data_IF_440752474006
#
_entry.id   IF_440752474006
#
_cell.length_a   1.000
_cell.length_b   1.000
_cell.length_c   1.000
_cell.angle_alpha   90.00
_cell.angle_beta   90.00
_cell.angle_gamma   90.00
#
_symmetry.space_group_name_H-M   'P 1'
#
loop_
_entity.id
_entity.type
_entity.pdbx_description
1 polymer ?
#
# COMPACT_ATOMS: atom_id res chain seq x y z
N UNK A 1 -64.46 -18.78 25.67
CA UNK A 1 -63.61 -18.69 25.09
C UNK A 1 -62.12 -18.96 25.66
N UNK A 2 -61.41 -20.16 25.41
CA UNK A 2 -59.89 -20.60 25.51
C UNK A 2 -59.45 -19.41 24.66
N UNK A 3 -58.48 -18.91 26.01
CA UNK A 3 -56.80 -18.07 25.44
C UNK A 3 -56.21 -19.20 25.01
N UNK A 4 -55.77 -19.48 23.87
CA UNK A 4 -54.66 -20.28 23.70
C UNK A 4 -53.53 -19.71 23.77
N UNK A 5 -52.71 -19.52 24.96
CA UNK A 5 -51.70 -18.83 25.32
C UNK A 5 -50.65 -19.91 23.98
N UNK A 6 -49.99 -18.27 22.52
CA UNK A 6 -49.24 -19.26 22.31
C UNK A 6 -48.17 -19.32 23.15
N UNK A 7 -47.78 -20.65 23.40
CA UNK A 7 -46.30 -20.87 23.94
C UNK A 7 -45.15 -20.25 22.70
N UNK A 8 -44.60 -19.44 22.90
CA UNK A 8 -43.70 -18.88 22.16
C UNK A 8 -42.21 -19.79 22.17
N UNK A 9 -42.83 -20.30 21.14
CA UNK A 9 -41.16 -21.67 20.95
C UNK A 9 -39.94 -20.95 21.02
N UNK A 10 -38.61 -21.16 22.10
CA UNK A 10 -37.90 -20.58 22.60
C UNK A 10 -36.37 -21.56 22.11
N UNK A 11 -35.90 -21.30 21.57
CA UNK A 11 -34.62 -21.99 20.71
C UNK A 11 -33.04 -22.44 21.87
N UNK A 12 -32.97 -20.89 22.21
CA UNK A 12 -31.81 -21.00 23.77
C UNK A 12 -32.15 -20.49 24.57
N UNK A 13 -31.72 -21.06 26.49
CA UNK A 13 -31.75 -20.75 26.92
C UNK A 13 -30.12 -20.33 27.05
N UNK A 14 -30.25 -19.52 28.26
CA UNK A 14 -28.98 -19.01 29.02
C UNK A 14 -29.04 -19.47 30.56
N UNK A 15 -27.80 -20.38 30.21
CA UNK A 15 -27.38 -21.18 31.47
C UNK A 15 -26.35 -20.47 32.33
N UNK A 16 -25.23 -20.17 31.72
CA UNK A 16 -24.37 -19.41 32.39
C UNK A 16 -23.96 -17.92 32.12
N UNK A 17 -23.50 -16.96 32.69
CA UNK A 17 -22.73 -15.94 32.45
C UNK A 17 -21.45 -16.01 32.76
N UNK A 18 -19.74 -15.84 32.81
CA UNK A 18 -19.23 -15.31 32.72
C UNK A 18 -17.99 -14.43 32.36
N UNK A 19 -17.71 -13.46 33.57
CA UNK A 19 -16.86 -12.43 33.28
C UNK A 19 -15.97 -13.05 32.83
N UNK A 20 -14.70 -12.36 31.57
CA UNK A 20 -13.68 -12.53 31.21
C UNK A 20 -12.98 -11.48 30.49
N UNK A 21 -12.17 -10.71 31.38
CA UNK A 21 -11.70 -9.61 31.27
C UNK A 21 -12.51 -8.42 30.91
N UNK A 22 -12.76 -7.52 29.62
CA UNK A 22 -13.20 -6.76 29.14
C UNK A 22 -14.99 -7.60 28.65
N UNK A 23 -15.16 -8.69 28.71
CA UNK A 23 -15.83 -9.69 28.36
C UNK A 23 -16.97 -10.26 28.85
N UNK A 24 -17.67 -10.79 27.99
CA UNK A 24 -18.86 -12.13 29.01
C UNK A 24 -18.78 -13.08 27.96
N UNK A 25 -18.28 -14.39 28.66
CA UNK A 25 -19.03 -15.57 28.28
C UNK A 25 -20.09 -16.44 28.52
N UNK A 26 -20.91 -16.22 27.72
CA UNK A 26 -22.68 -16.74 27.92
C UNK A 26 -22.59 -18.02 27.81
N UNK A 27 -22.86 -18.89 28.08
CA UNK A 27 -23.85 -19.99 28.28
C UNK A 27 -24.34 -20.40 27.56
N UNK A 28 -24.83 -21.18 26.28
CA UNK A 28 -26.96 -21.36 26.04
C UNK A 28 -27.21 -22.93 26.34
N UNK A 29 -27.90 -23.39 26.31
CA UNK A 29 -28.20 -24.51 26.27
C UNK A 29 -29.86 -24.58 25.23
N UNK A 30 -29.52 -25.08 23.84
CA UNK A 30 -30.50 -25.42 23.29
C UNK A 30 -31.22 -26.66 23.62
N UNK A 31 -32.59 -26.98 22.67
CA UNK A 31 -33.67 -27.72 23.23
C UNK A 31 -33.01 -29.38 23.20
N UNK A 32 -31.79 -29.85 22.78
CA UNK A 32 -31.53 -30.68 22.72
C UNK A 32 -30.25 -31.51 23.65
N UNK A 33 -30.52 -29.79 24.99
CA UNK A 33 -29.10 -30.07 25.88
C UNK A 33 -28.13 -29.56 25.51
N UNK A 34 -27.59 -29.42 24.13
CA UNK A 34 -26.04 -28.81 23.58
C UNK A 34 -25.64 -27.73 24.22
N UNK A 35 -24.65 -27.48 24.56
CA UNK A 35 -24.17 -26.04 25.16
C UNK A 35 -23.06 -25.52 23.99
N UNK A 36 -23.91 -24.12 23.93
CA UNK A 36 -23.10 -23.39 22.84
C UNK A 36 -22.47 -22.16 23.56
N UNK A 37 -21.29 -22.13 23.84
CA UNK A 37 -20.70 -20.50 24.48
C UNK A 37 -20.50 -19.21 23.49
N UNK A 38 -21.15 -18.82 23.73
CA UNK A 38 -20.61 -17.24 22.86
C UNK A 38 -20.37 -15.91 23.93
N UNK A 39 -19.21 -15.32 22.81
CA UNK A 39 -18.29 -14.05 23.33
C UNK A 39 -19.04 -12.47 23.35
N UNK A 40 -19.65 -12.01 24.37
CA UNK A 40 -20.40 -10.77 24.58
C UNK A 40 -19.68 -9.50 24.80
N UNK A 41 -19.72 -8.54 24.23
CA UNK A 41 -18.96 -7.49 24.91
C UNK A 41 -20.17 -6.55 26.24
N UNK A 42 -19.86 -5.84 27.31
CA UNK A 42 -20.67 -5.39 27.85
C UNK A 42 -22.42 -4.70 27.34
N UNK A 43 -21.60 -3.86 26.62
CA UNK A 43 -22.77 -3.16 25.62
C UNK A 43 -23.96 -4.10 25.02
N UNK A 44 -23.75 -4.81 24.41
CA UNK A 44 -24.38 -6.36 23.49
C UNK A 44 -25.22 -6.92 25.22
N UNK A 45 -24.18 -7.29 26.20
CA UNK A 45 -25.12 -7.48 27.56
C UNK A 45 -26.50 -6.86 27.42
N UNK A 46 -25.96 -5.92 27.93
CA UNK A 46 -27.32 -4.34 28.14
C UNK A 46 -28.30 -4.68 27.07
N UNK A 47 -27.59 -4.64 25.31
CA UNK A 47 -28.44 -4.32 24.36
C UNK A 47 -29.36 -5.18 24.40
N UNK A 48 -29.25 -6.53 24.38
CA UNK A 48 -29.95 -7.88 24.29
C UNK A 48 -30.42 -8.05 25.61
N UNK A 49 -29.83 -7.54 27.01
CA UNK A 49 -30.25 -7.68 28.19
C UNK A 49 -30.29 -9.65 28.07
N UNK A 50 -29.02 -9.86 28.10
CA UNK A 50 -28.88 -10.84 28.46
C UNK A 50 -28.53 -11.38 29.83
N UNK A 51 -29.64 -12.33 30.47
CA UNK A 51 -29.53 -12.39 32.18
C UNK A 51 -29.82 -14.02 31.69
N UNK A 52 -29.12 -14.60 33.15
CA UNK A 52 -29.56 -15.90 33.14
C UNK A 52 -30.65 -16.51 33.24
N UNK A 53 -30.91 -17.60 32.73
CA UNK A 53 -32.44 -17.75 32.14
C UNK A 53 -33.16 -17.22 31.52
N UNK A 54 -32.59 -16.22 30.71
CA UNK A 54 -33.38 -15.59 30.27
C UNK A 54 -33.34 -16.68 28.44
N UNK A 55 -34.86 -16.30 28.26
CA UNK A 55 -34.76 -17.88 26.77
C UNK A 55 -35.30 -16.25 25.29
N UNK A 56 -34.42 -17.27 23.83
CA UNK A 56 -34.57 -16.38 22.99
C UNK A 56 -35.07 -17.07 22.18
N UNK A 57 -35.96 -16.99 21.67
CA UNK A 57 -36.16 -17.55 19.75
C UNK A 57 -34.93 -17.40 18.78
N UNK A 58 -35.34 -18.58 17.70
CA UNK A 58 -34.74 -18.09 16.35
C UNK A 58 -34.20 -16.95 16.85
N UNK A 59 -35.39 -16.33 15.77
CA UNK A 59 -34.95 -14.49 14.88
C UNK A 59 -34.08 -13.93 16.06
N UNK A 60 -34.09 -14.06 17.20
CA UNK A 60 -33.40 -12.42 18.80
C UNK A 60 -32.27 -13.83 18.86
N UNK A 61 -31.94 -15.06 18.44
CA UNK A 61 -30.97 -15.66 18.57
C UNK A 61 -29.43 -15.16 17.21
N UNK A 62 -30.75 -15.41 15.95
CA UNK A 62 -29.54 -15.04 15.02
C UNK A 62 -29.14 -13.36 14.84
N UNK A 63 -30.26 -12.82 15.12
CA UNK A 63 -30.08 -11.05 15.65
C UNK A 63 -28.60 -10.96 16.30
N UNK A 64 -28.54 -11.52 17.68
CA UNK A 64 -27.46 -11.35 18.94
C UNK A 64 -26.07 -12.15 18.08
N UNK A 65 -26.50 -13.11 16.97
CA UNK A 65 -24.66 -13.68 16.13
C UNK A 65 -24.48 -13.30 15.46
N UNK A 66 -25.27 -12.39 14.68
CA UNK A 66 -25.16 -11.27 13.62
C UNK A 66 -24.34 -10.42 14.42
N UNK A 67 -24.74 -9.08 15.01
CA UNK A 67 -24.70 -8.00 15.97
C UNK A 67 -23.12 -8.50 16.68
N UNK A 68 -23.04 -9.51 16.82
CA UNK A 68 -21.87 -9.61 17.86
C UNK A 68 -20.63 -10.13 16.99
N UNK A 69 -20.53 -10.95 15.45
CA UNK A 69 -19.78 -10.95 14.86
C UNK A 69 -19.57 -10.01 13.84
N UNK A 70 -20.43 -9.03 13.91
CA UNK A 70 -20.15 -7.61 12.96
C UNK A 70 -19.14 -6.53 13.96
N UNK A 71 -19.90 -6.66 14.96
CA UNK A 71 -18.69 -5.82 16.43
C UNK A 71 -17.56 -6.42 16.71
N UNK A 72 -16.86 -7.79 16.76
CA UNK A 72 -16.06 -8.40 16.27
C UNK A 72 -15.05 -8.35 14.92
N UNK A 73 -15.82 -7.85 13.88
CA UNK A 73 -14.75 -7.87 12.61
C UNK A 73 -14.62 -6.06 12.18
N UNK A 74 -16.07 -5.62 13.09
CA UNK A 74 -15.54 -3.98 13.23
C UNK A 74 -14.39 -3.62 14.46
N UNK A 75 -14.20 -4.36 15.26
CA UNK A 75 -13.18 -4.64 16.69
C UNK A 75 -11.75 -4.87 15.56
N UNK A 76 -12.06 -5.80 14.37
CA UNK A 76 -10.71 -6.42 13.81
C UNK A 76 -9.92 -5.25 12.69
N UNK A 77 -11.14 -4.83 12.28
CA UNK A 77 -10.81 -3.98 11.11
C UNK A 77 -10.47 -2.40 11.95
N UNK A 78 -10.48 -2.22 12.73
CA UNK A 78 -10.24 -0.82 13.81
C UNK A 78 -8.74 -1.29 14.11
N UNK A 79 -8.47 -2.20 14.57
CA UNK A 79 -6.91 -3.01 15.05
C UNK A 79 -5.68 -2.66 13.84
N UNK A 80 -6.47 -3.31 12.33
CA UNK A 80 -5.69 -3.36 11.39
C UNK A 80 -5.57 -1.67 10.42
N UNK A 81 -6.08 -0.82 10.68
CA UNK A 81 -6.05 0.44 10.70
C UNK A 81 -5.00 1.10 11.30
N UNK A 82 -5.16 0.87 12.88
CA UNK A 82 -4.41 1.46 13.38
C UNK A 82 -2.64 0.99 13.49
N UNK A 83 -2.41 -0.33 12.87
CA UNK A 83 -1.61 -0.47 12.65
C UNK A 83 -0.81 0.48 11.51
N UNK A 84 -1.24 0.38 10.41
CA UNK A 84 -0.99 1.65 9.36
C UNK A 84 -2.15 1.55 8.59
N UNK A 85 -2.13 3.07 7.88
CA UNK A 85 -3.34 3.96 7.41
C UNK A 85 -3.82 2.91 6.17
N UNK A 86 -5.12 2.57 5.66
CA UNK A 86 -5.66 2.19 4.84
C UNK A 86 -6.70 1.94 4.11
N UNK A 87 -7.13 1.97 2.72
CA UNK A 87 -7.64 2.73 1.83
C UNK A 87 -8.99 1.98 2.17
N UNK A 88 -10.11 2.34 2.04
CA UNK A 88 -11.22 1.42 1.85
C UNK A 88 -11.36 0.25 1.00
N UNK A 89 -11.02 0.31 -0.08
CA UNK A 89 -10.82 -1.09 -0.75
C UNK A 89 -9.68 -2.20 -0.28
N UNK A 90 -8.83 -1.67 0.70
CA UNK A 90 -7.74 -2.27 1.59
C UNK A 90 -8.94 -3.10 2.23
N UNK A 91 -9.70 -2.63 3.25
CA UNK A 91 -10.62 -3.32 4.08
C UNK A 91 -11.57 -3.36 3.67
N UNK A 92 -12.02 -3.67 2.32
CA UNK A 92 -13.09 -4.46 1.92
C UNK A 92 -12.28 -5.74 1.85
N UNK A 93 -11.04 -5.91 0.94
CA UNK A 93 -10.91 -7.07 1.11
C UNK A 93 -10.39 -7.83 2.27
N UNK A 94 -10.07 -7.78 2.81
CA UNK A 94 -9.35 -7.89 4.26
C UNK A 94 -11.22 -8.67 5.21
N UNK A 95 -12.67 -7.79 4.89
CA UNK A 95 -13.70 -8.36 5.53
C UNK A 95 -14.06 -9.46 4.61
N UNK A 96 -13.63 -9.00 3.16
CA UNK A 96 -13.87 -10.54 2.42
C UNK A 96 -13.41 -12.32 3.44
N UNK A 97 -12.67 -12.04 3.69
CA UNK A 97 -12.44 -13.18 4.70
C UNK A 97 -13.47 -13.64 5.72
N UNK A 98 -14.28 -12.87 5.94
CA UNK A 98 -14.95 -13.10 7.27
C UNK A 98 -16.23 -13.39 6.33
N UNK A 99 -17.05 -14.79 7.14
CA UNK A 99 -18.35 -14.99 7.72
C UNK A 99 -19.31 -14.49 7.38
N UNK A 100 -19.51 -13.20 7.35
CA UNK A 100 -20.46 -11.53 6.92
C UNK A 100 -20.34 -11.47 5.84
N UNK A 101 -21.70 -11.28 6.09
CA UNK A 101 -22.74 -10.79 4.15
C UNK A 101 -22.42 -9.51 4.00
N UNK A 102 -22.45 -9.26 2.55
CA UNK A 102 -22.08 -8.31 1.83
C UNK A 102 -22.19 -7.00 3.11
N UNK A 103 -23.81 -7.10 3.07
CA UNK A 103 -25.35 -5.68 3.90
C UNK A 103 -23.95 -5.18 5.40
N UNK A 104 -23.26 -6.98 5.78
CA UNK A 104 -23.05 -6.41 6.92
C UNK A 104 -21.34 -5.85 6.72
N UNK A 105 -20.77 -6.44 5.71
CA UNK A 105 -19.25 -5.92 5.20
C UNK A 105 -19.59 -4.16 4.79
N UNK A 106 -20.82 -4.32 4.06
CA UNK A 106 -20.98 -2.35 3.72
C UNK A 106 -21.01 -1.79 5.18
N UNK A 107 -21.76 -2.96 6.37
CA UNK A 107 -22.12 -1.14 7.40
C UNK A 107 -20.66 -0.94 8.18
N UNK A 108 -20.18 -2.38 8.26
CA UNK A 108 -18.21 -2.13 8.87
C UNK A 108 -18.06 -0.92 8.27
N UNK A 109 -17.39 -1.10 6.97
CA UNK A 109 -17.25 -0.11 5.91
C UNK A 109 -17.58 1.85 6.49
N UNK A 110 -18.90 1.82 5.90
CA UNK A 110 -19.96 2.71 5.94
C UNK A 110 -20.03 3.43 7.55
N UNK A 111 -19.54 2.84 8.84
CA UNK A 111 -19.53 3.32 10.05
C UNK A 111 -17.65 3.35 10.20
N UNK A 112 -16.83 3.01 9.84
CA UNK A 112 -15.20 3.49 9.56
C UNK A 112 -15.55 4.33 9.10
N UNK A 113 -15.80 4.72 8.31
CA UNK A 113 -15.83 6.14 7.06
C UNK A 113 -16.63 6.86 7.75
N UNK A 114 -17.62 6.81 8.31
CA UNK A 114 -18.34 7.87 9.36
C UNK A 114 -17.60 8.50 10.38
N UNK A 115 -17.01 7.61 10.95
CA UNK A 115 -15.91 8.02 12.36
C UNK A 115 -14.64 8.88 11.67
N UNK A 116 -14.50 8.69 10.39
CA UNK A 116 -13.11 9.02 9.64
C UNK A 116 -11.80 8.44 10.10
N UNK A 117 -12.16 7.17 10.35
CA UNK A 117 -11.18 6.21 10.32
C UNK A 117 -10.95 5.35 9.04
N UNK A 118 -11.41 5.90 8.05
CA UNK A 118 -11.73 5.21 6.64
C UNK A 118 -11.39 6.60 5.88
N UNK A 119 -10.28 6.99 5.18
CA UNK A 119 -10.52 8.56 4.70
C UNK A 119 -9.45 8.16 3.18
N UNK A 120 -10.27 8.06 2.47
CA UNK A 120 -9.46 7.75 1.06
C UNK A 120 -8.47 9.53 0.22
N UNK A 121 -9.36 10.59 1.02
CA UNK A 121 -8.96 11.83 0.34
C UNK A 121 -7.50 12.28 1.35
N UNK A 122 -8.15 11.59 2.61
CA UNK A 122 -6.81 12.17 3.80
C UNK A 122 -5.20 11.24 3.60
N UNK A 123 -5.82 10.26 2.71
CA UNK A 123 -5.05 9.06 2.42
C UNK A 123 -3.90 9.29 1.20
N UNK A 124 -4.59 9.91 -0.14
CA UNK A 124 -4.11 10.33 -1.20
C UNK A 124 -2.98 11.55 -0.48
N UNK A 125 -3.63 12.51 0.14
CA UNK A 125 -2.97 13.76 0.59
C UNK A 125 -1.41 13.70 1.64
N UNK A 126 -1.83 11.95 2.28
CA UNK A 126 -0.82 11.40 2.74
C UNK A 126 0.13 11.29 2.19
N UNK A 127 -0.35 10.29 1.41
CA UNK A 127 0.85 9.65 0.26
C UNK A 127 1.61 10.28 -0.54
N UNK A 128 1.18 11.15 -1.10
CA UNK A 128 1.52 12.45 -1.52
C UNK A 128 2.61 13.06 -1.33
N UNK A 129 2.33 13.73 0.27
CA UNK A 129 3.85 13.99 0.79
C UNK A 129 4.70 13.16 1.43
N UNK A 130 4.58 11.92 1.38
CA UNK A 130 5.55 10.96 1.68
C UNK A 130 6.23 10.46 0.55
N UNK A 131 5.25 10.39 -0.95
CA UNK A 131 6.20 9.78 -1.83
C UNK A 131 6.92 11.14 -1.96
N UNK A 132 6.52 12.50 -2.42
CA UNK A 132 7.56 13.30 -2.38
C UNK A 132 8.92 13.39 -1.63
N UNK A 133 8.62 13.25 -0.50
CA UNK A 133 9.90 13.21 0.51
C UNK A 133 10.66 11.51 -0.12
N UNK A 134 10.11 10.73 0.03
CA UNK A 134 10.98 9.69 -0.78
C UNK A 134 11.69 9.72 -2.58
N UNK A 135 10.89 11.12 -2.71
CA UNK A 135 11.75 11.37 -4.69
C UNK A 135 10.75 10.34 -5.32
N UNK A 136 9.81 9.83 -5.26
CA UNK A 136 9.21 9.63 -6.12
C UNK A 136 8.42 10.58 -6.93
N UNK A 137 8.20 9.83 -8.28
CA UNK A 137 7.56 10.69 -9.54
C UNK A 137 6.12 11.13 -9.78
N UNK A 138 5.00 11.36 -10.09
CA UNK A 138 3.91 11.47 -10.36
C UNK A 138 3.62 10.07 -10.65
N UNK A 139 4.20 9.82 -11.92
CA UNK A 139 3.61 8.21 -12.12
C UNK A 139 3.59 7.16 -11.17
N UNK A 140 4.32 6.81 -10.57
CA UNK A 140 4.40 6.14 -9.17
C UNK A 140 3.26 6.48 -8.34
N UNK A 141 2.92 7.47 -8.31
CA UNK A 141 1.57 7.96 -7.06
C UNK A 141 0.53 7.66 -7.50
N UNK A 142 0.55 7.87 -8.89
CA UNK A 142 -1.18 7.66 -9.42
C UNK A 142 -1.31 5.64 -9.31
N UNK A 143 -0.20 5.24 -10.50
CA UNK A 143 -0.47 3.73 -10.21
C UNK A 143 -0.38 2.70 -8.61
N UNK A 144 0.48 3.83 -7.86
CA UNK A 144 0.02 3.05 -6.67
C UNK A 144 -0.88 3.24 -5.44
N UNK A 145 -1.57 4.59 -5.84
CA UNK A 145 -2.82 4.73 -5.44
C UNK A 145 -3.95 3.93 -6.14
N UNK A 146 -4.19 3.85 -7.92
CA UNK A 146 -4.80 2.67 -8.17
C UNK A 146 -5.03 1.12 -7.82
N UNK A 147 -3.43 1.01 -7.58
CA UNK A 147 -3.05 0.04 -7.18
C UNK A 147 -4.40 -0.63 -5.77
N UNK A 148 -4.14 0.53 -5.09
CA UNK A 148 -4.50 0.65 -3.53
C UNK A 148 -5.97 0.65 -3.70
N UNK A 149 -6.69 0.27 -4.87
CA UNK A 149 -8.25 0.07 -5.42
C UNK A 149 -8.79 2.30 -5.23
N UNK A 150 -8.24 3.26 -4.93
CA UNK A 150 -8.49 4.86 -5.04
C UNK A 150 -8.98 4.95 -6.65
N UNK A 151 -10.03 5.56 -6.79
CA UNK A 151 -10.25 5.39 -7.88
C UNK A 151 -10.30 6.73 -8.68
N UNK A 152 -9.72 6.21 -9.97
CA UNK A 152 -8.82 7.48 -11.01
C UNK A 152 -9.47 8.71 -10.77
N UNK A 153 -10.98 8.79 -10.64
CA UNK A 153 -11.67 10.30 -10.69
C UNK A 153 -11.16 10.92 -9.23
N UNK A 154 -11.08 9.95 -7.81
CA UNK A 154 -10.87 10.83 -6.68
C UNK A 154 -9.11 11.29 -6.94
N UNK A 155 -8.54 10.56 -7.47
CA UNK A 155 -6.44 10.78 -8.15
C UNK A 155 -6.61 11.96 -8.68
N UNK A 156 -7.54 11.86 -9.68
CA UNK A 156 -7.26 13.28 -10.49
C UNK A 156 -7.91 14.58 -9.71
N UNK A 157 -8.53 14.45 -8.79
CA UNK A 157 -8.57 15.67 -8.32
C UNK A 157 -7.72 16.05 -7.05
N UNK A 158 -6.59 15.13 -7.07
CA UNK A 158 -5.27 15.47 -5.99
C UNK A 158 -4.24 15.75 -7.02
N UNK A 159 -3.34 15.00 -8.04
CA UNK A 159 -2.98 14.85 -8.00
C UNK A 159 -2.03 16.30 -8.94
N UNK A 160 -2.86 16.95 -9.77
CA UNK A 160 -2.75 18.08 -10.06
C UNK A 160 -1.48 19.26 -8.53
N UNK A 161 -2.00 18.77 -7.85
CA UNK A 161 -1.43 19.34 -6.50
C UNK A 161 0.06 18.81 -6.41
N UNK A 162 0.21 18.08 -6.76
CA UNK A 162 1.61 17.31 -6.81
C UNK A 162 2.71 18.18 -7.43
N UNK A 163 3.61 18.68 -6.86
CA UNK A 163 4.27 19.85 -7.45
C UNK A 163 5.63 19.36 -7.96
N UNK A 164 5.87 18.89 -9.26
CA UNK A 164 6.60 18.35 -9.77
C UNK A 164 8.27 19.61 -10.21
N UNK A 165 7.74 20.89 -9.53
CA UNK A 165 9.18 21.67 -9.35
C UNK A 165 10.10 21.80 -7.84
N UNK A 166 9.47 21.43 -7.26
CA UNK A 166 9.51 20.81 -5.90
C UNK A 166 10.66 19.28 -6.02
N UNK A 167 10.29 18.58 -6.90
CA UNK A 167 10.81 17.50 -6.80
C UNK A 167 12.25 17.15 -7.72
N UNK A 168 12.27 18.51 -8.94
CA UNK A 168 13.19 18.50 -9.42
C UNK A 168 14.41 19.21 -8.74
N UNK A 169 14.44 20.24 -7.51
CA UNK A 169 15.09 19.77 -6.77
C UNK A 169 15.99 19.28 -5.75
N UNK A 170 14.97 18.52 -5.38
CA UNK A 170 14.77 17.30 -4.29
C UNK A 170 16.11 16.35 -4.77
N UNK A 171 15.16 16.03 -6.56
CA UNK A 171 16.37 15.36 -7.16
C UNK A 171 17.61 15.69 -7.67
N UNK A 172 17.94 16.85 -8.01
CA UNK A 172 18.99 17.58 -8.44
C UNK A 172 20.07 17.02 -7.27
N UNK A 173 19.57 17.70 -6.12
CA UNK A 173 20.45 17.62 -5.05
C UNK A 173 21.07 16.07 -4.88
N UNK A 174 20.00 15.11 -4.82
CA UNK A 174 20.05 13.42 -4.79
C UNK A 174 21.10 13.22 -5.47
N UNK A 175 21.25 13.37 -6.81
CA UNK A 175 21.61 12.70 -7.87
C UNK A 175 22.62 13.12 -8.17
N UNK A 176 23.08 14.40 -7.73
CA UNK A 176 24.52 15.31 -7.61
C UNK A 176 25.11 14.49 -6.83
N UNK A 177 25.14 13.45 -5.95
CA UNK A 177 25.79 13.27 -4.81
C UNK A 177 25.94 11.85 -5.68
N UNK A 178 24.70 11.22 -6.16
CA UNK A 178 25.08 9.91 -7.03
C UNK A 178 25.87 9.83 -8.25
N UNK A 179 25.85 10.94 -8.67
CA UNK A 179 27.09 10.94 -9.74
C UNK A 179 28.21 11.26 -9.58
N UNK A 180 29.12 11.67 -7.87
CA UNK A 180 30.57 11.64 -7.50
C UNK A 180 30.73 10.26 -7.73
N UNK A 181 29.97 9.15 -7.93
CA UNK A 181 29.79 8.06 -8.01
C UNK A 181 30.13 6.73 -9.11
N UNK A 182 29.42 7.49 -10.49
CA UNK A 182 29.90 7.25 -11.33
C UNK A 182 30.85 7.88 -12.29
N UNK A 183 31.40 8.62 -11.68
CA UNK A 183 32.60 10.07 -12.58
C UNK A 183 33.62 8.74 -13.04
N UNK A 184 33.98 7.71 -13.17
CA UNK A 184 34.91 6.46 -13.81
C UNK A 184 34.03 5.99 -14.79
N UNK A 185 32.68 6.66 -15.40
CA UNK A 185 32.09 6.15 -16.49
C UNK A 185 32.38 7.35 -17.40
N UNK A 186 32.21 7.52 -18.88
CA UNK A 186 31.60 8.53 -19.69
C UNK A 186 30.30 9.17 -18.72
N UNK A 187 30.25 10.73 -19.47
CA UNK A 187 28.66 11.22 -19.06
C UNK A 187 28.16 10.80 -19.40
N UNK A 188 27.78 10.13 -21.14
CA UNK A 188 26.71 9.87 -21.56
C UNK A 188 26.32 8.71 -21.12
N UNK A 189 27.23 7.43 -20.00
CA UNK A 189 26.55 6.27 -19.40
C UNK A 189 26.30 7.14 -18.45
N UNK A 190 26.63 7.53 -17.73
CA UNK A 190 26.17 8.18 -15.99
C UNK A 190 25.20 8.97 -16.27
N UNK A 191 24.84 9.47 -17.29
CA UNK A 191 23.00 9.84 -17.54
C UNK A 191 22.56 9.27 -17.96
N UNK A 192 22.50 8.09 -18.76
CA UNK A 192 21.87 7.01 -18.67
C UNK A 192 21.04 6.20 -17.49
N UNK A 193 22.28 5.65 -16.45
CA UNK A 193 21.99 5.45 -15.80
C UNK A 193 21.28 6.28 -14.55
N UNK A 194 21.21 7.35 -14.37
CA UNK A 194 20.48 8.34 -13.39
C UNK A 194 19.03 8.32 -14.19
N UNK A 195 19.06 8.73 -15.85
CA UNK A 195 17.61 8.64 -16.25
C UNK A 195 16.91 7.01 -15.83
N UNK A 196 17.56 6.17 -16.09
CA UNK A 196 16.84 4.49 -15.57
C UNK A 196 16.90 4.53 -14.37
N UNK A 197 17.42 5.19 -13.24
CA UNK A 197 16.84 5.11 -12.17
C UNK A 197 16.18 5.83 -11.69
N UNK A 198 15.38 7.46 -12.12
CA UNK A 198 14.87 8.24 -12.11
C UNK A 198 13.43 8.24 -12.90
N UNK A 199 13.62 7.34 -14.19
CA UNK A 199 12.34 6.41 -14.75
C UNK A 199 11.31 5.41 -13.99
N UNK A 200 12.40 4.78 -13.26
CA UNK A 200 11.85 3.43 -12.34
C UNK A 200 11.25 4.09 -11.37
N UNK A 201 11.46 5.27 -10.98
CA UNK A 201 10.64 6.08 -9.48
C UNK A 201 9.37 6.89 -10.69
N UNK A 202 9.03 6.84 -11.63
CA UNK A 202 8.22 6.82 -11.84
C UNK A 202 7.97 8.31 -12.28
N UNK A 203 9.31 9.31 -12.53
CA UNK A 203 9.48 10.59 -12.77
C UNK A 203 9.40 10.72 -13.90
N UNK A 204 8.71 12.00 -14.39
CA UNK A 204 8.23 12.40 -15.86
C UNK A 204 9.86 12.65 -16.55
N UNK A 205 9.62 12.24 -17.58
CA UNK A 205 10.43 12.47 -18.92
C UNK A 205 11.40 13.54 -18.72
N UNK A 206 10.42 14.98 -18.80
CA UNK A 206 10.81 16.20 -18.55
C UNK A 206 11.19 16.34 -17.77
N UNK A 207 10.59 16.30 -16.01
CA UNK A 207 11.60 16.14 -14.94
C UNK A 207 12.60 16.06 -15.04
N UNK A 208 12.91 14.40 -15.53
CA UNK A 208 14.32 13.82 -15.36
C UNK A 208 14.95 14.28 -16.67
N UNK A 209 14.61 15.46 -17.61
CA UNK A 209 15.53 16.17 -18.40
C UNK A 209 15.72 17.45 -17.28
N UNK A 210 15.27 18.12 -17.12
CA UNK A 210 15.02 19.32 -16.63
C UNK A 210 16.51 19.18 -15.12
N UNK A 211 16.22 17.65 -14.66
CA UNK A 211 17.10 17.55 -13.09
C UNK A 211 18.90 16.63 -14.10
N UNK A 212 18.26 16.52 -14.93
CA UNK A 212 19.81 15.95 -15.38
C UNK A 212 20.54 17.16 -16.29
N UNK A 213 19.64 18.41 -16.87
CA UNK A 213 20.59 19.74 -17.62
C UNK A 213 20.90 21.21 -15.82
N UNK A 214 20.42 20.52 -14.73
CA UNK A 214 21.11 20.88 -13.28
C UNK A 214 21.98 20.35 -13.04
N UNK A 215 22.73 19.20 -13.33
CA UNK A 215 23.61 18.32 -12.74
C UNK A 215 24.85 18.76 -13.42
N UNK A 216 25.97 19.02 -12.17
CA UNK A 216 27.34 19.18 -12.89
C UNK A 216 28.00 17.92 -12.77
N UNK A 217 28.09 17.18 -14.47
CA UNK A 217 28.13 16.46 -14.47
C UNK A 217 30.21 16.11 -14.74
N UNK A 218 30.83 15.31 -14.41
CA UNK A 218 32.46 15.52 -13.95
C UNK A 218 32.48 13.48 -14.66
N UNK A 219 33.32 13.75 -15.26
CA UNK A 219 34.32 12.46 -15.46
C UNK A 219 36.20 11.81 -15.25
N UNK A 220 36.33 11.11 -14.92
CA UNK A 220 37.72 10.55 -14.86
C UNK A 220 38.13 9.24 -15.04
N UNK A 221 37.59 9.47 -16.63
CA UNK A 221 37.74 7.91 -17.17
C UNK A 221 38.59 7.01 -17.84
N UNK A 222 40.26 7.15 -17.60
CA UNK A 222 41.49 7.31 -17.87
C UNK A 222 41.51 5.66 -17.86
N UNK A 223 41.32 5.32 -16.54
CA UNK A 223 41.96 4.21 -15.92
C UNK A 223 40.51 2.59 -16.66
N UNK A 224 39.60 4.08 -16.22
CA UNK A 224 38.63 2.72 -16.96
C UNK A 224 38.43 2.09 -18.63
N UNK A 225 38.83 3.37 -19.16
CA UNK A 225 38.97 3.11 -20.58
C UNK A 225 40.13 2.45 -21.49
N UNK A 226 41.44 2.45 -20.12
CA UNK A 226 42.61 1.39 -20.47
C UNK A 226 42.19 -0.18 -20.05
N UNK A 227 41.04 -0.57 -19.68
CA UNK A 227 40.64 -1.87 -19.21
C UNK A 227 39.27 -2.36 -20.12
N UNK A 228 38.83 -1.33 -20.60
CA UNK A 228 37.68 -1.19 -21.56
C UNK A 228 38.58 -1.68 -22.72
N UNK A 229 39.68 -0.83 -23.30
CA UNK A 229 40.79 -0.90 -24.30
C UNK A 229 41.35 -2.34 -24.26
N UNK A 230 41.73 -2.91 -23.14
CA UNK A 230 42.53 -4.32 -23.48
C UNK A 230 41.71 -5.49 -23.57
N UNK A 231 40.30 -5.22 -22.73
CA UNK A 231 39.30 -6.71 -22.81
C UNK A 231 38.91 -6.91 -24.40
N UNK A 232 38.90 -5.47 -25.21
CA UNK A 232 38.28 -5.29 -26.21
C UNK A 232 39.59 -5.92 -27.34
N UNK A 233 40.19 -5.44 -27.09
CA UNK A 233 41.74 -5.53 -27.93
C UNK A 233 42.03 -7.46 -27.90
N UNK A 234 41.72 -7.73 -26.73
CA UNK A 234 41.48 -9.05 -26.58
C UNK A 234 40.68 -10.15 -27.23
N UNK A 235 39.69 -9.54 -27.75
CA UNK A 235 38.41 -10.11 -28.55
C UNK A 235 38.70 -9.40 -29.96
N UNK A 236 39.32 -8.84 -30.48
CA UNK A 236 39.05 -8.49 -32.12
C UNK A 236 40.41 -6.97 -32.40
N UNK A 237 41.33 -8.09 -33.36
CA UNK A 237 42.28 -6.76 -33.26
C UNK A 237 42.12 -5.43 -34.83
N UNK A 238 40.38 -5.89 -34.76
CA UNK A 238 39.68 -4.89 -36.30
C UNK A 238 39.97 -3.72 -35.25
N UNK A 239 40.15 -2.49 -36.01
CA UNK A 239 40.25 -1.26 -35.15
C UNK A 239 38.91 -0.24 -35.31
N UNK A 240 38.09 -0.90 -36.73
CA UNK A 240 36.91 -0.51 -36.45
C UNK A 240 35.72 -1.25 -35.44
N UNK A 241 35.94 -2.60 -35.06
CA UNK A 241 34.84 -2.78 -34.33
C UNK A 241 35.32 -2.52 -33.12
N UNK A 242 36.67 -2.07 -32.88
CA UNK A 242 37.53 -1.67 -31.58
C UNK A 242 36.68 -0.19 -31.18
N UNK A 243 37.06 0.27 -32.03
CA UNK A 243 36.19 1.83 -32.08
C UNK A 243 34.42 1.72 -31.80
N UNK A 244 34.11 0.86 -32.47
CA UNK A 244 32.32 0.70 -32.72
C UNK A 244 32.16 0.12 -30.90
N UNK A 245 32.91 -0.89 -30.92
CA UNK A 245 32.38 -1.26 -29.14
C UNK A 245 32.67 -0.43 -28.27
N UNK A 246 33.84 0.73 -28.42
CA UNK A 246 34.24 1.88 -27.35
C UNK A 246 33.17 2.87 -27.55
N UNK A 247 32.41 3.61 -28.51
CA UNK A 247 31.19 3.81 -28.96
C UNK A 247 30.19 3.81 -28.10
N UNK A 248 30.38 2.30 -28.06
CA UNK A 248 28.86 1.90 -27.40
C UNK A 248 28.95 1.28 -25.86
N UNK A 249 29.85 1.78 -25.23
CA UNK A 249 30.04 2.58 -23.75
C UNK A 249 30.26 3.62 -23.43
N UNK A 250 29.87 4.20 -24.50
CA UNK A 250 29.64 5.90 -24.46
C UNK A 250 31.11 6.67 -24.53
N UNK A 251 32.23 6.45 -24.45
CA UNK A 251 33.58 6.87 -25.08
C UNK A 251 33.16 7.73 -26.46
N UNK A 252 33.56 9.13 -26.32
CA UNK A 252 33.47 9.92 -27.52
C UNK A 252 34.37 9.58 -28.36
N UNK A 253 34.39 9.46 -29.91
CA UNK A 253 34.70 9.31 -30.83
C UNK A 253 36.41 10.53 -30.66
N UNK A 254 36.09 11.54 -30.46
CA UNK A 254 37.40 12.46 -30.15
C UNK A 254 38.58 11.88 -28.72
N UNK A 255 37.77 11.00 -28.06
CA UNK A 255 38.61 10.95 -26.93
C UNK A 255 39.10 9.25 -27.39
N UNK A 256 38.56 8.24 -27.88
CA UNK A 256 38.95 7.23 -28.38
C UNK A 256 40.13 7.47 -29.26
N UNK A 257 39.86 8.41 -30.11
CA UNK A 257 41.01 8.63 -31.30
C UNK A 257 42.25 9.58 -31.07
N UNK A 258 42.01 10.36 -29.38
CA UNK A 258 43.61 10.03 -28.88
C UNK A 258 43.77 9.51 -28.09
N UNK A 259 43.88 8.10 -28.00
CA UNK A 259 44.33 7.07 -26.70
C UNK A 259 44.31 5.68 -27.92
N UNK A 260 43.74 5.76 -29.35
CA UNK A 260 44.05 4.43 -30.12
C UNK A 260 44.71 5.09 -31.46
N UNK A 261 45.95 4.68 -31.59
CA UNK A 261 46.41 4.74 -32.21
C UNK A 261 45.98 4.11 -33.88
N UNK A 262 45.81 4.78 -34.63
CA UNK A 262 44.74 4.40 -35.98
C UNK A 262 45.91 4.79 -37.23
#
# INVERSE_FOLDING_TARGET
>A
MMQIKETKEFDLIVKKIKKVNSNYLVSFINKNSQEIIHKFTEDQMVEFRITVDKTFNKQEVDLILKTSNLSKWYNKSLKYIFIKPRTTKEISNYLKRSDLDLTSQEQIINKLTRYKYLDDEAYIKQFMTESMDKCLGRNYVIHTLEKLGISKFLINNYIDSYNEKDLVEKLTAKYQKIEYTLISLPIIKQKLILTQKMALKGILTTTIQEVLDNIDFSENIEDTFKKDLIKIKNETNDNNKIIQKLLRLGYTYDYIKRHIDV
#
